data_IF_308494330677
#
_entry.id   IF_308494330677
#
_cell.length_a   1.000
_cell.length_b   1.000
_cell.length_c   1.000
_cell.angle_alpha   90.00
_cell.angle_beta   90.00
_cell.angle_gamma   90.00
#
_symmetry.space_group_name_H-M   'P 1'
#
loop_
_entity.id
_entity.type
_entity.pdbx_description
1 polymer ?
#
# COMPACT_ATOMS: atom_id res chain seq x y z
N UNK A 1 -7.29 3.94 -9.63
CA UNK A 1 -7.14 4.16 -7.70
C UNK A 1 -7.07 5.58 -7.45
N UNK A 2 -5.93 6.52 -7.62
CA UNK A 2 -6.21 8.02 -7.06
C UNK A 2 -7.65 8.86 -7.35
N UNK A 3 -8.52 7.87 -8.08
CA UNK A 3 -9.67 8.60 -8.77
C UNK A 3 -10.89 8.15 -7.85
N UNK A 4 -10.63 6.50 -7.09
CA UNK A 4 -11.45 5.86 -6.30
C UNK A 4 -11.20 6.59 -5.04
N UNK A 5 -10.01 6.65 -4.73
CA UNK A 5 -9.20 7.19 -2.95
C UNK A 5 -9.86 8.92 -3.38
N UNK A 6 -9.97 9.47 -3.95
CA UNK A 6 -10.50 11.04 -4.27
C UNK A 6 -11.92 11.04 -3.89
N UNK A 7 -12.41 9.72 -4.54
CA UNK A 7 -14.01 9.63 -4.02
C UNK A 7 -14.88 9.44 -2.98
N UNK A 8 -13.75 8.75 -2.10
CA UNK A 8 -13.94 8.13 -0.56
C UNK A 8 -13.78 9.27 0.40
N UNK A 9 -12.52 10.11 -0.04
CA UNK A 9 -11.90 10.40 1.22
C UNK A 9 -12.64 12.21 1.18
N UNK A 10 -12.66 12.75 2.03
CA UNK A 10 -13.46 14.19 2.41
C UNK A 10 -12.30 14.97 1.88
N UNK A 11 -13.24 15.86 1.36
CA UNK A 11 -12.96 17.07 0.05
C UNK A 11 -12.43 16.82 -0.78
N UNK A 12 -11.79 15.19 -1.34
CA UNK A 12 -11.14 14.99 -2.15
C UNK A 12 -9.83 15.58 -1.86
N UNK A 13 -9.24 15.63 -0.62
CA UNK A 13 -7.93 15.92 -0.60
C UNK A 13 -7.14 14.99 0.14
N UNK A 14 -6.07 14.42 -1.06
CA UNK A 14 -4.97 12.95 -0.48
C UNK A 14 -3.78 14.04 -0.71
N UNK A 15 -3.20 13.74 0.43
CA UNK A 15 -1.78 14.02 0.64
C UNK A 15 -1.05 12.98 0.35
N UNK A 16 -0.50 12.62 -0.99
CA UNK A 16 0.28 11.82 -1.43
C UNK A 16 1.31 11.98 -0.74
N UNK A 17 2.41 10.94 -0.33
CA UNK A 17 3.72 10.82 0.56
C UNK A 17 4.45 10.01 -0.83
N UNK A 18 5.67 10.84 -1.52
CA UNK A 18 6.95 10.07 -2.25
C UNK A 18 5.98 10.00 -3.95
N UNK A 19 5.29 10.98 -4.45
CA UNK A 19 4.77 10.40 -5.89
C UNK A 19 5.54 10.27 -7.01
N UNK A 20 7.05 10.60 -6.62
CA UNK A 20 8.17 10.47 -7.41
C UNK A 20 9.06 9.07 -7.48
N UNK A 21 8.55 8.49 -6.47
CA UNK A 21 9.05 7.13 -6.08
C UNK A 21 8.30 5.60 -5.83
N UNK A 22 8.44 4.81 -6.38
CA UNK A 22 7.42 3.73 -6.64
C UNK A 22 6.52 3.39 -6.59
N UNK A 23 6.21 4.20 -7.91
CA UNK A 23 4.57 4.66 -8.47
C UNK A 23 3.74 3.91 -8.81
N UNK A 24 4.23 2.23 -8.72
CA UNK A 24 3.35 0.93 -8.42
C UNK A 24 2.57 0.84 -6.79
N UNK A 25 3.06 1.67 -5.68
CA UNK A 25 2.70 1.88 -4.57
C UNK A 25 2.12 3.39 -4.27
N UNK A 26 1.02 3.78 -4.07
CA UNK A 26 0.31 4.96 -3.66
C UNK A 26 0.21 5.20 -2.01
N UNK A 27 1.30 5.99 -1.24
CA UNK A 27 0.64 5.95 0.02
C UNK A 27 0.05 7.19 0.39
N UNK A 28 -0.49 7.60 1.26
CA UNK A 28 -0.62 9.05 1.80
C UNK A 28 -1.29 9.18 2.84
N UNK A 29 -1.70 10.40 3.05
CA UNK A 29 -2.39 11.07 4.28
C UNK A 29 -4.66 11.61 3.48
N UNK A 30 -4.93 10.92 4.45
CA UNK A 30 -6.51 11.63 3.78
C UNK A 30 -6.99 12.09 4.81
N UNK A 31 -8.23 12.48 5.41
CA UNK A 31 -9.47 12.77 6.24
C UNK A 31 -10.31 11.94 5.48
N UNK A 32 -11.17 11.27 6.95
CA UNK A 32 -12.49 10.37 6.71
C UNK A 32 -13.53 11.20 7.87
N UNK A 33 -14.36 11.33 7.51
CA UNK A 33 -15.51 11.84 8.87
C UNK A 33 -14.53 12.61 9.78
N UNK A 34 -13.61 13.55 9.28
CA UNK A 34 -12.59 14.27 10.07
C UNK A 34 -11.63 14.06 10.99
N UNK A 35 -11.95 12.62 10.97
CA UNK A 35 -10.41 11.76 11.35
C UNK A 35 -9.38 11.29 10.14
N UNK A 36 -8.06 11.61 10.59
CA UNK A 36 -6.93 11.23 9.79
C UNK A 36 -7.11 9.78 9.52
N UNK A 37 -6.87 9.36 8.11
CA UNK A 37 -6.23 8.32 8.09
C UNK A 37 -5.33 8.01 7.00
N UNK A 38 -4.35 7.03 7.15
CA UNK A 38 -3.50 6.56 6.55
C UNK A 38 -3.71 5.81 5.22
N UNK A 39 -3.33 6.16 3.86
CA UNK A 39 -3.96 5.33 2.55
C UNK A 39 -3.08 4.49 1.89
N UNK A 40 -2.99 3.42 2.20
CA UNK A 40 -2.23 2.82 1.16
C UNK A 40 -2.97 1.84 0.16
N UNK A 41 -2.54 2.45 -1.11
CA UNK A 41 -3.38 1.93 -2.35
C UNK A 41 -2.11 1.03 -3.69
N UNK A 42 -2.52 0.19 -4.46
CA UNK A 42 -1.43 -0.24 -5.41
C UNK A 42 -2.24 0.30 -6.41
N UNK A 43 -1.66 0.84 -7.41
CA UNK A 43 -1.65 1.50 -9.00
C UNK A 43 -1.77 0.41 -9.62
N UNK A 44 -2.97 0.21 -10.63
CA UNK A 44 -2.32 -0.65 -11.64
C UNK A 44 -1.90 -0.14 -12.88
N UNK A 45 -2.13 0.95 -12.77
CA UNK A 45 -1.41 2.14 -14.24
C UNK A 45 0.18 1.74 -14.17
N UNK A 46 1.06 1.42 -13.10
CA UNK A 46 2.05 1.34 -12.87
C UNK A 46 2.63 -0.30 -12.82
N UNK A 47 3.83 -0.47 -13.63
CA UNK A 47 4.06 -2.19 -13.42
C UNK A 47 2.50 -3.32 -13.12
N UNK A 48 1.71 -3.13 -13.69
CA UNK A 48 0.52 -3.59 -13.42
C UNK A 48 -0.06 -4.10 -12.33
N UNK A 49 0.18 -2.83 -11.08
CA UNK A 49 0.14 -3.19 -9.66
C UNK A 49 1.04 -3.82 -9.11
N UNK A 50 2.14 -4.45 -9.49
CA UNK A 50 3.27 -6.06 -9.05
C UNK A 50 3.90 -4.93 -8.32
N UNK A 51 4.03 -5.49 -7.10
CA UNK A 51 5.27 -5.01 -5.74
C UNK A 51 6.63 -5.71 -5.81
N UNK A 52 7.41 -4.84 -5.93
CA UNK A 52 8.45 -4.73 -6.15
C UNK A 52 9.36 -4.02 -4.79
N UNK A 53 10.36 -4.16 -4.73
CA UNK A 53 11.22 -4.06 -3.42
C UNK A 53 11.23 -2.36 -2.70
N UNK A 54 11.31 -1.75 -3.89
CA UNK A 54 11.24 -0.54 -3.44
C UNK A 54 9.64 0.10 -2.89
N UNK A 55 8.61 -0.62 -3.36
CA UNK A 55 7.22 -0.58 -3.33
C UNK A 55 7.12 -1.41 -1.72
N UNK A 56 7.47 -2.21 -1.42
CA UNK A 56 7.92 -2.61 -0.41
C UNK A 56 8.19 -2.24 0.89
N UNK A 57 9.30 -1.43 0.66
CA UNK A 57 9.94 -0.66 2.09
C UNK A 57 9.08 0.76 1.88
N UNK A 58 8.78 1.00 0.72
CA UNK A 58 8.24 2.14 0.57
C UNK A 58 6.27 2.05 1.42
N UNK A 59 5.86 0.82 1.38
CA UNK A 59 4.70 0.34 2.03
C UNK A 59 5.36 0.26 3.62
N UNK A 60 5.70 -1.10 3.95
CA UNK A 60 6.19 -1.07 5.03
C UNK A 60 6.40 0.20 5.87
N UNK A 61 7.44 1.43 5.71
CA UNK A 61 7.97 2.50 6.50
C UNK A 61 6.71 3.38 6.67
N UNK A 62 5.72 3.38 5.55
CA UNK A 62 4.44 4.29 5.80
C UNK A 62 3.43 3.10 6.69
N UNK A 63 3.32 1.88 7.24
CA UNK A 63 2.38 1.58 7.72
C UNK A 63 3.09 1.55 9.45
N UNK A 64 4.14 1.45 9.32
CA UNK A 64 5.05 1.75 10.74
C UNK A 64 4.79 2.90 11.17
N UNK A 65 4.79 3.82 10.22
CA UNK A 65 4.48 5.20 10.89
C UNK A 65 3.05 5.47 11.23
N UNK A 66 2.57 5.42 10.55
CA UNK A 66 0.74 5.25 10.73
C UNK A 66 0.60 4.68 12.40
N UNK A 67 0.75 3.57 12.53
CA UNK A 67 0.89 2.79 13.71
C UNK A 67 1.41 3.51 14.82
N UNK A 68 2.74 4.17 14.52
CA UNK A 68 3.05 4.66 16.06
C UNK A 68 2.67 5.69 15.95
N UNK A 69 1.95 6.48 15.10
CA UNK A 69 0.83 7.96 15.13
C UNK A 69 -0.32 7.45 16.05
N UNK A 70 -0.91 6.05 15.79
CA UNK A 70 -2.37 5.91 16.14
C UNK A 70 -2.78 6.01 15.12
N UNK A 71 -2.53 6.18 13.97
CA UNK A 71 -3.37 6.58 12.71
C UNK A 71 -4.15 5.04 12.08
N UNK A 72 -5.75 5.48 12.07
CA UNK A 72 -6.13 4.03 11.08
C UNK A 72 -5.47 4.32 9.61
N UNK A 73 -5.14 2.88 9.07
CA UNK A 73 -5.14 2.73 7.96
C UNK A 73 -5.98 1.82 7.12
N UNK A 74 -6.19 2.26 6.11
CA UNK A 74 -7.06 1.81 4.93
C UNK A 74 -6.15 1.42 3.64
N UNK A 75 -6.36 0.29 3.24
CA UNK A 75 -5.50 -0.89 2.21
C UNK A 75 -6.93 -0.87 0.99
N UNK A 76 -5.90 -0.46 -0.05
CA UNK A 76 -6.97 -0.30 -1.28
C UNK A 76 -5.86 -1.84 -2.17
N UNK A 77 -6.07 -2.91 -2.30
CA UNK A 77 -6.02 -3.87 -3.08
C UNK A 77 -6.34 -4.08 -4.18
N UNK A 78 -5.61 -4.05 -5.09
CA UNK A 78 -5.74 -4.42 -6.84
C UNK A 78 -4.31 -5.10 -7.06
N UNK A 79 -4.22 -6.19 -6.22
CA UNK A 79 -3.11 -7.26 -7.32
C UNK A 79 -3.03 -8.26 -7.48
N UNK A 80 -2.87 -8.00 -9.35
CA UNK A 80 -3.12 -9.47 -9.84
C UNK A 80 -1.65 -10.80 -9.38
N UNK A 81 -1.04 -10.16 -8.92
CA UNK A 81 0.40 -11.02 -7.70
C UNK A 81 1.79 -10.58 -7.70
N UNK A 82 2.79 -11.15 -7.47
CA UNK A 82 4.14 -10.54 -7.69
C UNK A 82 4.54 -10.82 -8.97
N UNK A 83 5.03 -9.56 -9.94
CA UNK A 83 5.99 -9.41 -10.84
C UNK A 83 6.75 -10.95 -10.79
N UNK A 84 6.85 -11.83 -11.72
CA UNK A 84 7.72 -13.12 -11.91
C UNK A 84 9.06 -12.22 -12.52
N UNK A 85 10.07 -12.41 -11.94
CA UNK A 85 11.43 -11.83 -12.44
C UNK A 85 13.07 -12.53 -11.30
N UNK A 86 13.82 -12.85 -12.34
CA UNK A 86 14.90 -13.54 -11.72
C UNK A 86 15.64 -12.20 -10.69
N UNK A 87 15.59 -11.37 -11.72
CA UNK A 87 16.20 -10.06 -10.62
C UNK A 87 15.56 -9.74 -9.42
N UNK A 88 14.21 -9.34 -8.98
CA UNK A 88 13.92 -9.36 -8.09
C UNK A 88 13.75 -10.58 -7.03
N UNK A 89 14.01 -11.95 -7.75
CA UNK A 89 14.54 -13.21 -6.67
C UNK A 89 15.83 -12.42 -6.43
N UNK A 90 17.11 -12.97 -7.30
CA UNK A 90 18.04 -12.38 -6.34
C UNK A 90 18.00 -11.13 -5.99
N UNK A 91 17.61 -10.12 -6.02
CA UNK A 91 17.27 -8.81 -5.17
C UNK A 91 16.23 -9.14 -4.02
N UNK A 92 16.22 -9.89 -3.56
CA UNK A 92 15.88 -10.23 -2.54
C UNK A 92 14.60 -9.94 -1.79
N UNK A 93 13.56 -10.24 -2.98
CA UNK A 93 11.68 -9.88 -2.71
C UNK A 93 11.36 -10.41 -2.19
N UNK A 94 11.69 -11.90 -0.82
CA UNK A 94 11.09 -12.36 0.04
C UNK A 94 11.49 -11.57 1.04
N UNK A 95 12.81 -11.38 1.32
CA UNK A 95 13.00 -10.34 2.64
C UNK A 95 12.23 -9.41 2.64
N UNK A 96 12.47 -8.35 1.34
CA UNK A 96 11.49 -7.04 1.26
C UNK A 96 10.52 -7.27 1.32
N UNK A 97 9.35 -8.32 0.98
CA UNK A 97 7.68 -8.39 0.97
C UNK A 97 7.71 -8.84 2.00
N UNK A 98 8.67 -9.35 2.80
CA UNK A 98 8.44 -9.68 4.53
C UNK A 98 8.35 -8.60 5.31
N UNK A 99 9.02 -7.78 5.43
CA UNK A 99 8.70 -6.56 5.97
C UNK A 99 8.17 -5.90 5.63
N UNK A 100 7.07 -5.82 4.64
CA UNK A 100 5.58 -5.25 4.50
C UNK A 100 4.64 -5.81 4.83
N UNK A 101 5.00 -7.40 4.89
CA UNK A 101 3.50 -8.07 5.81
C UNK A 101 4.08 -7.91 6.97
N UNK A 102 5.37 -7.76 7.77
CA UNK A 102 6.18 -8.01 9.35
C UNK A 102 4.97 -6.84 9.65
N UNK A 103 5.41 -5.32 8.87
CA UNK A 103 4.53 -4.34 9.46
C UNK A 103 3.14 -4.13 9.81
N UNK A 104 2.41 -5.22 8.67
CA UNK A 104 1.50 -4.81 8.73
C UNK A 104 0.59 -6.03 10.05
N UNK A 105 1.71 -6.80 10.51
CA UNK A 105 0.98 -8.37 11.63
C UNK A 105 1.83 -7.04 12.81
N UNK A 106 2.75 -6.40 12.41
CA UNK A 106 2.95 -5.48 13.82
C UNK A 106 1.98 -4.26 14.49
N UNK A 107 0.97 -3.78 13.05
CA UNK A 107 0.78 -2.82 13.59
C UNK A 107 -0.78 -3.25 13.98
N UNK A 108 -1.10 -2.65 15.33
CA UNK A 108 -2.63 -2.54 16.01
C UNK A 108 -3.02 -1.42 15.74
N UNK A 109 -3.30 -0.36 15.16
CA UNK A 109 -4.15 0.20 14.85
C UNK A 109 -5.13 -0.28 13.73
N UNK A 110 -6.13 0.45 13.50
CA UNK A 110 -7.42 0.14 12.99
C UNK A 110 -7.08 -0.10 11.42
N UNK A 111 -7.50 -1.49 10.60
CA UNK A 111 -7.31 -1.89 9.49
C UNK A 111 -7.89 -1.99 8.95
N UNK A 112 -8.44 -1.30 7.11
CA UNK A 112 -9.24 -1.24 6.60
C UNK A 112 -9.03 -2.07 5.36
N UNK A 113 -9.13 -2.81 5.08
CA UNK A 113 -8.95 -3.55 3.69
C UNK A 113 -10.06 -3.03 2.64
N UNK A 114 -9.81 -2.65 1.57
CA UNK A 114 -10.69 -2.61 0.67
C UNK A 114 -10.24 -3.37 -0.90
N UNK A 115 -10.76 -4.73 -1.30
CA UNK A 115 -10.76 -5.48 -2.38
C UNK A 115 -11.28 -4.67 -3.38
N UNK A 116 -10.99 -4.04 -4.13
CA UNK A 116 -11.92 -3.60 -6.05
C UNK A 116 -11.94 -4.24 -6.80
N UNK A 117 -10.79 -5.15 -7.27
CA UNK A 117 -11.38 -5.77 -8.20
C UNK A 117 -9.92 -7.34 -8.63
N UNK A 118 -8.92 -7.33 -8.30
CA UNK A 118 -8.00 -8.52 -8.20
C UNK A 118 -7.58 -8.69 -6.71
N UNK A 119 -7.67 -9.86 -6.95
CA UNK A 119 -6.85 -10.66 -5.53
C UNK A 119 -6.99 -12.05 -5.73
N UNK A 120 -5.66 -12.32 -6.19
CA UNK A 120 -4.94 -13.59 -6.23
C UNK A 120 -4.08 -13.92 -5.11
N UNK A 121 -4.83 -14.58 -4.26
CA UNK A 121 -3.67 -15.21 -3.27
C UNK A 121 -2.56 -16.05 -3.45
N UNK A 122 -1.59 -15.75 -3.06
CA UNK A 122 -0.33 -16.60 -3.33
C UNK A 122 -0.86 -18.43 -2.80
N UNK A 123 -1.36 -18.98 -4.10
CA UNK A 123 -1.55 -20.39 -3.30
C UNK A 123 0.07 -20.90 -3.15
N UNK A 124 0.51 -21.36 -2.19
CA UNK A 124 1.34 -21.81 -2.04
C UNK A 124 1.90 -23.36 -2.68
#
# INVERSE_FOLDING_TARGET
MLDVIQGIVDESEFFEIQPNYAKNIIIGFARMNGHTVGIVGNQPKVAAGCLDINSSVKGARFVRFCDAFNIPIITFVDVPGFLPGTAQEYGGIIRHGAKLLFAYAEATVPKITVITRKVCVCSG
#
